data_IF_802565627144
#
_entry.id   IF_802565627144
#
_cell.length_a   1.000
_cell.length_b   1.000
_cell.length_c   1.000
_cell.angle_alpha   90.00
_cell.angle_beta   90.00
_cell.angle_gamma   90.00
#
_symmetry.space_group_name_H-M   'P 1'
#
loop_
_entity.id
_entity.type
_entity.pdbx_description
1 polymer ?
#
# COMPACT_ATOMS: atom_id res chain seq x y z
N UNK A 1 -27.52 10.09 -20.28
CA UNK A 1 -26.88 8.88 -19.45
C UNK A 1 -26.08 9.51 -18.25
N UNK A 2 -25.10 10.01 -18.34
CA UNK A 2 -23.93 10.60 -17.44
C UNK A 2 -24.08 11.59 -16.29
N UNK A 3 -25.20 12.73 -16.98
CA UNK A 3 -25.98 13.28 -15.64
C UNK A 3 -26.76 12.88 -14.93
N UNK A 4 -27.85 12.00 -15.26
CA UNK A 4 -28.95 11.17 -14.31
C UNK A 4 -27.72 10.29 -13.48
N UNK A 5 -27.06 9.49 -14.25
CA UNK A 5 -25.64 8.65 -13.33
C UNK A 5 -25.16 9.37 -12.26
N UNK A 6 -24.58 10.72 -12.33
CA UNK A 6 -24.27 11.95 -11.46
C UNK A 6 -25.19 12.17 -10.12
N UNK A 7 -26.59 12.18 -10.83
CA UNK A 7 -27.58 12.65 -9.56
C UNK A 7 -28.14 11.42 -8.85
N UNK A 8 -28.18 10.47 -9.29
CA UNK A 8 -28.20 8.70 -8.67
C UNK A 8 -26.69 8.67 -8.04
N UNK A 9 -25.77 8.39 -8.26
CA UNK A 9 -24.54 8.03 -7.45
C UNK A 9 -24.14 8.92 -6.43
N UNK A 10 -24.70 9.97 -6.27
CA UNK A 10 -24.40 11.49 -5.03
C UNK A 10 -24.43 10.64 -3.78
N UNK A 11 -24.44 9.63 -3.14
CA UNK A 11 -24.25 9.10 -2.01
C UNK A 11 -23.00 8.05 -2.10
N UNK A 12 -23.18 7.42 -3.57
CA UNK A 12 -22.30 6.49 -3.42
C UNK A 12 -20.82 6.76 -3.86
N UNK A 13 -20.42 7.90 -4.78
CA UNK A 13 -19.24 8.78 -4.33
C UNK A 13 -19.13 9.44 -3.12
N UNK A 14 -19.75 9.96 -2.28
CA UNK A 14 -19.81 10.51 -1.08
C UNK A 14 -19.32 9.56 -0.04
N UNK A 15 -20.11 8.28 0.06
CA UNK A 15 -19.30 7.20 0.64
C UNK A 15 -18.14 6.90 0.55
N UNK A 16 -17.41 6.73 -0.96
CA UNK A 16 -16.24 6.13 -1.65
C UNK A 16 -15.36 6.84 -0.46
N UNK A 17 -15.61 8.21 -0.73
CA UNK A 17 -14.56 9.49 -0.01
C UNK A 17 -14.09 9.41 1.19
N UNK A 18 -15.43 8.88 1.82
CA UNK A 18 -15.47 8.79 3.46
C UNK A 18 -15.05 7.25 3.69
N UNK A 19 -15.10 6.42 2.72
CA UNK A 19 -14.21 5.31 3.24
C UNK A 19 -12.59 5.05 2.75
N UNK A 20 -12.56 6.29 1.50
CA UNK A 20 -11.14 6.15 1.36
C UNK A 20 -10.51 6.97 2.30
N UNK A 21 -10.70 7.93 3.37
CA UNK A 21 -10.17 8.78 4.19
C UNK A 21 -9.94 7.46 5.18
N UNK A 22 -11.09 6.83 5.67
CA UNK A 22 -11.19 6.22 7.00
C UNK A 22 -10.37 4.90 6.51
N UNK A 23 -10.26 4.13 5.26
CA UNK A 23 -9.02 3.36 5.37
C UNK A 23 -8.02 3.63 5.32
N UNK A 24 -7.54 5.07 4.28
CA UNK A 24 -6.01 5.29 4.59
C UNK A 24 -5.55 5.83 6.22
N UNK A 25 -6.71 6.33 6.57
CA UNK A 25 -6.28 6.89 8.14
C UNK A 25 -5.54 5.52 9.13
N UNK A 26 -6.95 4.85 8.78
CA UNK A 26 -6.30 3.67 9.99
C UNK A 26 -5.34 2.49 9.36
N UNK A 27 -5.35 2.22 8.18
CA UNK A 27 -3.98 2.01 7.87
C UNK A 27 -2.68 2.46 7.94
N UNK A 28 -2.80 3.20 6.76
CA UNK A 28 -1.03 4.08 6.94
C UNK A 28 -0.54 5.14 7.85
N UNK A 29 -1.93 5.94 8.42
CA UNK A 29 -1.58 6.75 9.09
C UNK A 29 -1.43 6.07 10.97
N UNK A 30 -2.25 5.26 11.05
CA UNK A 30 -2.22 4.28 11.98
C UNK A 30 -1.49 3.97 12.52
N UNK A 31 -0.92 2.89 11.90
CA UNK A 31 0.26 1.71 12.07
C UNK A 31 1.24 2.44 11.94
N UNK A 32 1.39 3.78 11.32
CA UNK A 32 3.05 4.61 11.49
C UNK A 32 3.29 5.05 12.79
N UNK A 33 1.72 5.73 13.39
CA UNK A 33 1.89 6.32 14.56
C UNK A 33 2.95 5.29 15.63
N UNK A 34 2.66 4.03 15.58
CA UNK A 34 3.28 3.20 16.80
C UNK A 34 4.59 3.27 16.20
N UNK A 35 5.18 3.23 15.15
CA UNK A 35 6.87 3.43 15.53
C UNK A 35 7.16 4.30 15.25
N UNK A 36 6.32 5.87 15.20
CA UNK A 36 6.43 7.39 15.53
C UNK A 36 8.04 7.59 16.88
N UNK A 37 6.97 7.19 17.36
CA UNK A 37 7.36 7.00 19.58
C UNK A 37 8.39 6.20 19.39
N UNK A 38 9.18 5.11 18.79
CA UNK A 38 10.05 4.66 18.87
C UNK A 38 11.36 5.29 17.49
N UNK A 39 10.73 5.96 16.22
CA UNK A 39 11.82 6.49 15.99
C UNK A 39 12.38 7.87 16.62
N UNK A 40 11.53 8.59 17.00
CA UNK A 40 11.56 9.90 17.94
C UNK A 40 12.76 9.38 19.14
N UNK A 41 12.36 8.19 19.71
CA UNK A 41 13.58 8.10 20.86
C UNK A 41 14.72 7.02 20.16
N UNK A 42 14.64 6.83 19.27
CA UNK A 42 16.30 6.32 18.76
C UNK A 42 16.93 7.52 17.85
N UNK A 43 16.10 8.20 17.57
CA UNK A 43 16.54 9.70 16.99
C UNK A 43 17.08 10.80 18.33
N UNK A 44 16.14 10.51 19.48
CA UNK A 44 16.87 11.59 20.28
C UNK A 44 17.97 10.92 21.46
N UNK A 45 18.22 9.36 21.46
CA UNK A 45 19.15 8.38 21.93
C UNK A 45 20.34 8.53 21.09
N UNK A 46 20.04 8.94 19.69
CA UNK A 46 21.04 9.15 18.65
C UNK A 46 22.06 10.50 18.47
N UNK A 47 21.14 11.30 19.35
CA UNK A 47 21.29 12.66 19.43
C UNK A 47 22.11 13.29 20.92
N UNK A 48 22.16 11.94 21.58
CA UNK A 48 22.62 12.48 23.05
C UNK A 48 24.48 11.63 22.95
N UNK A 49 24.38 10.97 21.93
CA UNK A 49 26.19 10.63 21.82
C UNK A 49 26.51 11.98 21.54
N UNK A 50 28.24 11.78 22.05
CA UNK A 50 29.17 12.85 21.98
C UNK A 50 29.77 13.28 20.63
N UNK A 51 30.29 14.28 20.08
CA UNK A 51 30.80 14.35 18.67
C UNK A 51 31.91 13.84 18.45
N UNK A 52 32.32 12.97 19.31
CA UNK A 52 33.94 12.24 19.16
C UNK A 52 32.83 10.49 19.02
N UNK A 53 32.27 10.06 19.61
CA UNK A 53 31.32 8.69 19.20
C UNK A 53 30.32 8.68 17.72
N UNK A 54 29.76 9.90 17.83
CA UNK A 54 29.27 10.17 16.35
C UNK A 54 30.71 10.14 15.22
N UNK A 55 31.70 10.94 15.79
CA UNK A 55 32.98 10.57 14.67
C UNK A 55 33.74 9.14 14.31
N UNK A 56 33.66 8.14 15.43
CA UNK A 56 33.84 7.37 15.31
C UNK A 56 32.43 5.85 15.24
N UNK A 57 31.63 6.42 15.12
CA UNK A 57 30.47 5.38 14.55
C UNK A 57 30.75 6.02 12.59
N UNK A 58 31.34 6.94 11.91
CA UNK A 58 31.67 7.67 11.35
C UNK A 58 32.30 6.78 10.30
N UNK A 59 33.57 5.25 10.65
CA UNK A 59 34.33 4.91 9.82
C UNK A 59 33.80 3.59 9.14
N UNK A 60 32.64 2.62 10.09
CA UNK A 60 32.32 1.54 9.60
C UNK A 60 30.54 1.71 9.34
N UNK A 61 30.25 1.21 7.85
CA UNK A 61 29.18 0.65 7.17
C UNK A 61 27.45 1.63 8.01
N UNK A 62 27.07 1.48 9.71
CA UNK A 62 26.33 1.84 10.25
C UNK A 62 25.69 3.37 9.75
N UNK A 63 26.89 4.35 9.35
CA UNK A 63 26.85 5.67 8.89
C UNK A 63 25.91 5.42 7.61
N UNK A 64 25.70 4.68 6.47
CA UNK A 64 24.68 5.00 5.43
C UNK A 64 23.64 4.26 6.12
N UNK A 65 23.65 3.39 6.69
CA UNK A 65 21.90 2.66 7.27
C UNK A 65 21.31 3.94 8.22
N UNK A 66 22.07 4.68 8.78
CA UNK A 66 21.80 5.73 9.80
C UNK A 66 21.07 7.05 9.41
N UNK A 67 22.03 7.49 8.52
CA UNK A 67 21.97 9.50 7.93
C UNK A 67 21.46 9.17 6.50
N UNK A 68 21.63 8.21 5.79
CA UNK A 68 20.90 8.15 4.22
C UNK A 68 19.41 7.59 4.32
N UNK A 69 19.11 7.25 5.83
CA UNK A 69 17.98 6.15 5.93
C UNK A 69 16.65 6.91 7.25
N UNK A 70 17.37 8.03 7.92
CA UNK A 70 16.34 8.84 9.07
C UNK A 70 16.01 9.55 9.13
N UNK A 71 17.07 10.48 9.17
CA UNK A 71 16.90 11.98 10.14
C UNK A 71 15.81 13.18 9.57
N UNK A 72 15.77 12.99 8.00
CA UNK A 72 14.82 13.53 7.27
C UNK A 72 13.37 12.60 6.50
N UNK A 73 13.80 11.08 6.82
CA UNK A 73 12.46 10.36 6.06
C UNK A 73 11.41 10.49 7.35
N UNK A 74 11.63 10.26 8.24
CA UNK A 74 10.30 10.46 8.74
C UNK A 74 9.48 11.83 8.59
N UNK A 75 9.71 12.58 9.09
CA UNK A 75 8.98 14.04 8.45
C UNK A 75 8.57 13.97 7.51
N UNK A 76 9.25 13.65 6.66
CA UNK A 76 9.07 13.81 4.78
C UNK A 76 7.44 12.67 4.65
N UNK A 77 8.01 11.66 5.51
CA UNK A 77 6.75 10.65 4.75
C UNK A 77 5.84 10.48 5.72
N UNK A 78 6.13 11.33 6.82
CA UNK A 78 4.88 11.85 7.69
C UNK A 78 3.92 12.85 6.43
N UNK A 79 4.94 14.19 6.00
CA UNK A 79 4.17 15.56 5.89
C UNK A 79 3.72 14.75 4.53
N UNK A 80 4.41 13.61 3.98
CA UNK A 80 3.60 12.82 2.75
C UNK A 80 2.33 12.33 2.77
N UNK A 81 2.21 11.49 3.72
CA UNK A 81 1.22 10.86 3.91
C UNK A 81 0.04 11.65 4.58
N UNK A 82 0.04 12.60 5.39
CA UNK A 82 -1.25 13.91 5.39
C UNK A 82 -1.18 14.60 4.39
N UNK A 83 -0.19 15.02 3.19
CA UNK A 83 -0.56 15.31 1.69
C UNK A 83 -1.44 14.78 1.34
N UNK A 84 -1.96 13.02 0.92
CA UNK A 84 -2.70 12.60 0.57
C UNK A 84 -3.79 12.19 1.42
N UNK A 85 -3.88 12.58 2.45
CA UNK A 85 -4.94 12.37 3.43
C UNK A 85 -5.79 13.58 2.94
N UNK A 86 -5.08 14.64 2.84
CA UNK A 86 -5.45 16.06 2.60
C UNK A 86 -6.10 16.34 1.36
N UNK A 87 -5.47 15.23 0.28
CA UNK A 87 -5.88 15.44 -1.32
C UNK A 87 -7.13 14.35 -1.21
N UNK A 88 -7.67 13.73 -0.43
CA UNK A 88 -8.89 12.56 -0.38
C UNK A 88 -9.80 13.69 0.54
N UNK A 89 -9.48 14.31 1.79
CA UNK A 89 -10.56 15.22 2.20
C UNK A 89 -10.71 16.72 1.76
N UNK A 90 -10.13 17.33 0.62
CA UNK A 90 -9.92 18.33 -0.89
C UNK A 90 -10.87 17.59 -1.43
N UNK A 91 -10.69 16.69 -2.14
CA UNK A 91 -11.37 15.49 -3.09
C UNK A 91 -13.18 15.66 -2.92
N UNK A 92 -13.21 15.20 -1.48
CA UNK A 92 -14.55 14.79 -0.96
C UNK A 92 -14.86 16.71 -0.66
N UNK A 93 -14.61 17.59 -0.31
CA UNK A 93 -15.01 18.62 0.14
C UNK A 93 -15.82 19.17 -1.51
N UNK A 94 -14.91 19.12 -2.69
CA UNK A 94 -14.73 19.68 -3.71
C UNK A 94 -16.34 19.32 -4.07
N UNK A 95 -16.21 17.60 -4.17
CA UNK A 95 -17.28 16.98 -4.74
C UNK A 95 -18.97 17.11 -3.69
N UNK A 96 -18.95 17.13 -2.61
CA UNK A 96 -19.91 17.93 -1.98
C UNK A 96 -20.15 19.46 -2.44
N UNK A 97 -19.25 20.39 -2.73
CA UNK A 97 -19.43 21.23 -3.34
C UNK A 97 -19.80 21.63 -4.13
N UNK A 98 -19.45 20.38 -4.72
CA UNK A 98 -20.14 20.38 -6.69
C UNK A 98 -21.92 20.03 -6.58
N UNK A 99 -21.76 19.23 -5.50
CA UNK A 99 -23.47 18.90 -5.71
C UNK A 99 -23.94 19.47 -4.87
N UNK A 100 -23.43 20.59 -3.84
CA UNK A 100 -24.30 21.22 -3.21
C UNK A 100 -24.86 22.75 -3.90
N UNK A 101 -24.26 23.38 -4.08
CA UNK A 101 -23.78 24.63 -4.89
C UNK A 101 -24.61 24.53 -6.57
N UNK A 102 -25.42 25.23 -6.41
CA UNK A 102 -25.95 25.79 -7.86
C UNK A 102 -25.77 26.42 -8.90
N UNK A 103 -24.21 27.08 -9.26
CA UNK A 103 -23.36 26.99 -9.91
C UNK A 103 -22.43 25.74 -10.39
N UNK A 104 -22.37 25.00 -9.84
CA UNK A 104 -21.71 23.63 -10.66
C UNK A 104 -22.72 23.01 -11.23
N UNK A 105 -23.70 23.05 -11.46
CA UNK A 105 -24.80 21.93 -11.73
C UNK A 105 -24.44 21.44 -13.09
N UNK A 106 -24.27 22.90 -14.01
CA UNK A 106 -23.69 22.16 -15.73
C UNK A 106 -22.47 21.86 -15.49
N UNK A 107 -21.41 21.64 -14.21
CA UNK A 107 -19.97 20.80 -14.36
C UNK A 107 -20.43 19.37 -13.30
N UNK A 108 -21.26 19.19 -13.03
CA UNK A 108 -21.92 18.05 -12.02
C UNK A 108 -21.04 16.50 -12.48
N UNK A 109 -20.95 16.71 -14.22
CA UNK A 109 -20.32 15.68 -14.93
C UNK A 109 -18.83 15.89 -14.69
N UNK A 110 -18.22 16.96 -14.34
CA UNK A 110 -16.53 16.81 -14.30
C UNK A 110 -16.41 16.06 -13.39
N UNK A 111 -17.38 15.42 -12.47
CA UNK A 111 -17.03 14.55 -10.89
C UNK A 111 -16.71 13.24 -11.53
N UNK A 112 -17.36 13.06 -12.65
CA UNK A 112 -16.47 11.50 -13.20
C UNK A 112 -15.16 11.65 -13.72
N UNK A 113 -14.39 12.62 -14.30
CA UNK A 113 -13.02 12.89 -14.44
C UNK A 113 -12.75 13.66 -13.01
N UNK A 114 -12.62 13.98 -11.98
CA UNK A 114 -12.40 14.49 -11.27
C UNK A 114 -11.61 13.18 -10.20
N UNK A 115 -12.85 12.98 -9.83
CA UNK A 115 -12.32 10.94 -9.43
C UNK A 115 -11.27 10.62 -9.58
N UNK A 116 -11.49 9.91 -10.90
CA UNK A 116 -10.26 9.08 -11.06
C UNK A 116 -8.86 9.71 -11.33
N UNK A 117 -8.90 10.73 -11.46
CA UNK A 117 -7.38 11.73 -11.25
C UNK A 117 -7.21 11.98 -10.00
N UNK A 118 -7.77 12.48 -8.69
CA UNK A 118 -7.66 12.07 -7.79
C UNK A 118 -6.98 10.26 -7.46
N UNK A 119 -7.02 9.38 -7.91
CA UNK A 119 -6.57 8.30 -7.66
C UNK A 119 -5.73 8.22 -8.84
N UNK A 120 -5.74 8.19 -9.64
CA UNK A 120 -4.34 8.95 -10.18
C UNK A 120 -3.15 9.26 -9.67
N UNK A 121 -3.14 10.48 -8.85
CA UNK A 121 -2.48 11.17 -8.36
C UNK A 121 -1.72 10.12 -7.03
N UNK A 122 -3.10 9.94 -6.35
CA UNK A 122 -2.83 8.94 -5.30
C UNK A 122 -1.89 7.92 -5.91
N UNK A 123 -1.80 7.17 -6.89
CA UNK A 123 -1.21 6.43 -7.32
C UNK A 123 0.17 6.19 -8.05
N UNK A 124 0.64 7.51 -8.53
CA UNK A 124 1.64 8.32 -8.68
C UNK A 124 2.30 8.65 -7.59
N UNK A 125 1.97 9.05 -6.32
CA UNK A 125 2.21 9.33 -4.96
C UNK A 125 2.82 7.95 -4.27
N UNK A 126 1.95 7.11 -3.85
CA UNK A 126 2.05 5.69 -3.33
C UNK A 126 2.81 5.21 -3.86
N UNK A 127 3.22 4.70 -5.33
CA UNK A 127 4.37 4.13 -6.26
C UNK A 127 5.56 4.55 -5.92
N UNK A 128 5.42 6.26 -6.10
CA UNK A 128 6.83 6.72 -5.68
C UNK A 128 7.49 6.18 -3.89
N UNK A 129 6.39 6.25 -3.36
CA UNK A 129 6.74 6.00 -1.89
C UNK A 129 7.07 4.63 -1.61
N UNK A 130 6.36 3.89 -2.54
CA UNK A 130 6.76 2.61 -2.72
C UNK A 130 7.92 2.15 -3.29
N UNK A 131 8.41 2.66 -4.19
CA UNK A 131 9.59 2.21 -4.61
C UNK A 131 10.41 3.01 -3.43
N UNK A 132 10.63 4.18 -2.90
CA UNK A 132 11.36 4.50 -1.95
C UNK A 132 11.88 3.36 -0.67
N UNK A 133 10.75 2.81 -0.18
CA UNK A 133 10.41 2.24 0.82
C UNK A 133 10.07 0.66 0.59
N UNK A 134 10.43 0.01 -0.33
CA UNK A 134 10.61 -1.19 -0.55
C UNK A 134 11.71 -2.50 0.56
N UNK A 135 12.54 -2.11 0.24
CA UNK A 135 13.73 -2.62 0.88
C UNK A 135 13.56 -2.51 2.58
N UNK A 136 13.00 -1.66 3.31
CA UNK A 136 12.31 -1.71 4.59
C UNK A 136 11.29 -2.69 5.02
N UNK A 137 10.49 -2.77 4.30
CA UNK A 137 9.10 -3.50 3.91
C UNK A 137 9.83 -5.14 3.73
N UNK A 138 10.61 -5.19 2.84
CA UNK A 138 11.31 -6.86 3.14
C UNK A 138 12.49 -6.78 4.71
N UNK A 139 12.67 -6.12 5.22
CA UNK A 139 13.25 -6.02 6.34
C UNK A 139 11.85 -6.68 7.41
N UNK A 140 11.09 -5.97 7.27
CA UNK A 140 9.99 -5.78 7.88
C UNK A 140 9.47 -7.43 8.27
N UNK A 141 9.35 -7.84 7.03
CA UNK A 141 8.34 -8.68 6.78
C UNK A 141 8.69 -9.73 5.81
N UNK A 142 10.14 -9.65 5.87
CA UNK A 142 10.40 -10.53 4.81
C UNK A 142 10.45 -10.53 3.10
N UNK A 143 11.06 -11.31 2.44
CA UNK A 143 11.45 -11.25 1.12
C UNK A 143 10.13 -11.22 0.31
N UNK A 144 8.99 -11.27 0.98
CA UNK A 144 7.76 -11.35 -0.28
C UNK A 144 6.80 -9.80 0.96
N UNK A 145 7.20 -9.11 1.48
CA UNK A 145 6.92 -8.30 2.78
C UNK A 145 6.51 -7.13 1.88
N UNK A 146 7.35 -6.57 0.92
CA UNK A 146 6.77 -5.95 0.16
C UNK A 146 5.10 -5.88 -0.73
N UNK A 147 4.75 -7.19 -1.01
CA UNK A 147 3.23 -7.46 -1.58
C UNK A 147 2.26 -7.38 -0.25
N UNK A 148 2.67 -8.02 0.91
CA UNK A 148 2.13 -7.82 2.14
C UNK A 148 1.60 -6.29 2.11
N UNK A 149 2.81 -5.14 2.59
CA UNK A 149 2.41 -3.89 2.33
C UNK A 149 2.03 -3.07 1.37
N UNK A 150 1.97 -3.65 -0.09
CA UNK A 150 1.42 -3.41 -1.20
C UNK A 150 -0.15 -3.78 -0.87
N UNK A 151 -0.91 -4.88 -0.38
CA UNK A 151 -2.29 -5.21 -0.43
C UNK A 151 -2.87 -4.18 1.09
N UNK A 152 -2.21 -4.48 2.69
CA UNK A 152 -3.02 -3.75 3.09
C UNK A 152 -2.72 -2.63 3.66
N UNK A 153 -1.29 -1.65 3.02
CA UNK A 153 -1.42 -0.35 2.78
C UNK A 153 -1.80 0.61 1.59
N UNK A 154 -1.34 -0.07 0.48
CA UNK A 154 -1.21 0.77 -0.96
C UNK A 154 -2.77 0.36 -1.53
N UNK A 155 -2.68 -0.45 -1.84
CA UNK A 155 -4.42 -1.45 -2.09
C UNK A 155 -5.36 -1.25 -1.48
N UNK A 156 -5.20 -1.00 0.10
CA UNK A 156 -6.28 -0.82 1.02
C UNK A 156 -7.36 0.64 0.33
N UNK A 157 -6.78 1.64 0.39
CA UNK A 157 -7.69 2.87 -0.23
C UNK A 157 -8.54 2.75 -1.49
N UNK A 158 -8.11 1.56 -2.29
CA UNK A 158 -8.58 1.44 -3.45
C UNK A 158 -9.79 0.64 -3.33
N UNK A 159 -9.51 -0.20 -2.50
CA UNK A 159 -11.52 -0.84 -2.25
C UNK A 159 -12.45 -0.07 -1.72
N UNK A 160 -11.99 1.61 -1.41
CA UNK A 160 -13.48 2.60 -1.55
C UNK A 160 -13.81 2.61 -2.79
N UNK A 161 -13.15 2.07 -4.13
CA UNK A 161 -13.78 1.92 -5.53
C UNK A 161 -14.88 1.12 -5.95
N UNK A 162 -15.36 0.63 -4.84
CA UNK A 162 -16.38 -0.30 -4.66
C UNK A 162 -17.80 0.06 -4.66
N UNK A 163 -17.57 1.21 -3.70
CA UNK A 163 -18.61 2.27 -2.79
C UNK A 163 -18.92 3.80 -4.64
N UNK A 164 -17.75 3.74 -4.97
CA UNK A 164 -17.97 4.72 -6.06
C UNK A 164 -18.43 4.39 -7.19
N UNK A 165 -19.60 4.82 -7.97
CA UNK A 165 -20.02 4.20 -8.87
C UNK A 165 -19.24 4.93 -10.42
N UNK A 166 -18.13 4.81 -10.49
CA UNK A 166 -17.48 5.32 -11.89
C UNK A 166 -17.89 4.32 -13.08
N UNK A 167 -18.16 4.63 -14.31
CA UNK A 167 -17.82 3.87 -15.47
C UNK A 167 -17.37 2.69 -15.43
N UNK A 168 -17.27 1.57 -15.41
CA UNK A 168 -16.86 0.84 -15.98
C UNK A 168 -15.58 0.29 -16.52
N UNK A 169 -15.54 1.44 -17.57
CA UNK A 169 -14.04 1.71 -18.33
C UNK A 169 -13.26 2.40 -17.61
N UNK A 170 -13.73 3.26 -16.64
CA UNK A 170 -12.57 3.72 -16.04
C UNK A 170 -12.57 3.60 -14.74
N UNK A 171 -12.82 2.43 -14.43
CA UNK A 171 -12.67 1.78 -13.27
C UNK A 171 -11.42 0.87 -13.78
N UNK A 172 -11.87 -0.06 -15.18
CA UNK A 172 -10.38 -0.52 -15.33
C UNK A 172 -9.71 -0.04 -15.67
N UNK A 173 -9.43 0.73 -16.25
CA UNK A 173 -8.03 1.33 -16.56
C UNK A 173 -7.52 1.99 -15.42
N UNK A 174 -8.00 2.18 -14.13
CA UNK A 174 -7.37 2.01 -13.12
C UNK A 174 -6.94 1.52 -12.02
N UNK A 175 -7.37 0.02 -12.48
CA UNK A 175 -7.08 -1.08 -12.09
C UNK A 175 -5.64 -1.48 -12.42
N UNK A 176 -5.66 -1.72 -14.12
CA UNK A 176 -4.83 -1.81 -15.10
C UNK A 176 -3.66 -0.70 -14.44
N UNK A 177 -3.80 0.54 -14.38
CA UNK A 177 -2.70 1.72 -13.70
C UNK A 177 -2.34 1.06 -12.62
N UNK A 178 -3.11 0.88 -11.70
CA UNK A 178 -2.53 0.00 -10.29
C UNK A 178 -1.64 -1.21 -10.17
N UNK A 179 -2.35 -2.33 -11.20
CA UNK A 179 -1.19 -2.96 -11.71
C UNK A 179 -0.33 -2.76 -12.64
N UNK A 180 0.22 -2.56 -13.13
CA UNK A 180 1.29 -1.96 -14.03
C UNK A 180 1.99 -1.19 -12.95
N UNK A 181 1.86 -0.31 -12.44
CA UNK A 181 2.46 0.54 -11.42
C UNK A 181 3.14 -0.03 -10.09
N UNK A 182 2.78 -1.05 -9.95
CA UNK A 182 3.02 -1.69 -8.37
C UNK A 182 3.13 -2.77 -8.72
N UNK A 183 2.69 -3.46 -9.95
CA UNK A 183 3.22 -4.82 -10.34
C UNK A 183 3.92 -5.27 -10.69
N UNK A 184 4.42 -4.17 -12.04
CA UNK A 184 5.31 -4.32 -13.07
C UNK A 184 6.40 -3.01 -12.98
N UNK A 185 5.72 -2.18 -12.72
CA UNK A 185 6.78 -0.76 -12.94
C UNK A 185 7.80 -0.44 -11.97
N UNK A 186 6.94 -0.39 -10.71
CA UNK A 186 8.06 -0.30 -9.22
C UNK A 186 8.88 -2.04 -9.06
N UNK A 187 8.74 -2.47 -9.22
CA UNK A 187 9.15 -4.27 -8.98
C UNK A 187 10.51 -4.41 -9.78
N UNK A 188 9.89 -4.20 -11.23
CA UNK A 188 11.01 -4.31 -12.07
C UNK A 188 12.10 -2.96 -12.24
N UNK A 189 11.83 -1.63 -12.01
CA UNK A 189 12.28 -0.91 -11.70
C UNK A 189 13.14 -0.14 -11.09
N UNK A 190 13.08 -0.97 -9.49
CA UNK A 190 13.33 -0.61 -8.65
C UNK A 190 14.92 -0.80 -7.93
N UNK A 191 15.83 0.47 -7.77
CA UNK A 191 17.16 1.03 -7.66
C UNK A 191 17.53 -0.48 -6.47
N UNK A 192 17.10 -0.89 -6.30
CA UNK A 192 17.85 -2.06 -4.90
C UNK A 192 17.47 -3.12 -5.95
N UNK A 193 17.35 -3.48 -7.14
CA UNK A 193 17.22 -5.04 -7.93
C UNK A 193 15.34 -5.32 -7.76
N UNK A 194 15.12 -6.19 -9.21
CA UNK A 194 14.11 -6.23 -9.10
C UNK A 194 13.69 -7.72 -7.50
N UNK A 195 12.45 -7.18 -7.27
CA UNK A 195 11.68 -7.51 -5.96
C UNK A 195 11.20 -8.60 -6.71
N UNK A 196 10.55 -8.70 -7.80
CA UNK A 196 10.41 -10.30 -7.89
C UNK A 196 11.53 -11.44 -8.47
N UNK A 197 12.79 -10.91 -8.51
CA UNK A 197 13.94 -11.93 -8.25
C UNK A 197 14.12 -11.99 -6.86
N UNK A 198 13.94 -11.44 -5.91
CA UNK A 198 13.85 -11.20 -4.51
C UNK A 198 12.94 -12.19 -3.60
N UNK A 199 11.87 -12.59 -4.04
CA UNK A 199 11.20 -13.57 -3.92
C UNK A 199 11.66 -14.87 -4.39
N UNK A 200 11.79 -14.77 -5.70
CA UNK A 200 12.29 -16.61 -6.05
C UNK A 200 13.77 -16.56 -5.49
N UNK A 201 14.43 -16.03 -5.33
CA UNK A 201 15.94 -16.26 -4.29
C UNK A 201 15.44 -16.68 -2.74
N UNK A 202 14.78 -15.91 -2.48
CA UNK A 202 14.22 -16.15 -0.61
C UNK A 202 13.92 -18.03 -0.73
N UNK A 203 12.68 -17.92 -1.74
CA UNK A 203 12.39 -19.43 -2.09
C UNK A 203 13.35 -20.41 -1.99
N UNK A 204 14.18 -20.34 -2.92
CA UNK A 204 14.86 -20.48 -3.07
C UNK A 204 16.35 -21.19 -1.95
N UNK A 205 17.09 -19.70 -1.92
CA UNK A 205 17.65 -19.58 -0.30
C UNK A 205 17.48 -20.17 0.97
N UNK A 206 16.37 -19.86 1.32
CA UNK A 206 15.27 -20.75 2.38
C UNK A 206 15.78 -21.94 2.47
N UNK A 207 15.27 -22.59 1.28
CA UNK A 207 15.02 -24.02 1.05
C UNK A 207 16.72 -24.79 1.27
N UNK A 208 18.06 -24.27 0.46
CA UNK A 208 18.73 -24.81 0.67
C UNK A 208 19.32 -24.82 2.19
N UNK A 209 19.50 -23.45 2.79
CA UNK A 209 19.65 -22.96 4.60
C UNK A 209 19.16 -23.94 5.41
N UNK A 210 17.73 -24.47 5.05
CA UNK A 210 17.01 -25.88 6.13
C UNK A 210 17.73 -27.27 5.52
N UNK A 211 17.99 -27.59 4.71
CA UNK A 211 18.92 -28.37 4.18
C UNK A 211 20.02 -28.74 4.55
N UNK A 212 21.10 -27.15 4.97
CA UNK A 212 22.67 -27.53 5.16
C UNK A 212 22.39 -27.61 7.23
N UNK A 213 21.47 -26.64 7.63
CA UNK A 213 21.25 -26.45 9.16
C UNK A 213 20.16 -25.75 10.00
N UNK A 214 19.46 -26.98 10.15
CA UNK A 214 18.11 -26.51 11.06
C UNK A 214 17.77 -25.38 11.82
N UNK A 215 19.33 -24.67 12.72
CA UNK A 215 19.33 -23.82 13.45
C UNK A 215 18.96 -22.38 12.86
N UNK A 216 19.31 -22.09 11.83
CA UNK A 216 18.88 -20.43 11.74
C UNK A 216 17.79 -20.29 10.21
N UNK A 217 16.06 -21.13 11.21
CA UNK A 217 15.29 -20.47 10.77
C UNK A 217 14.88 -19.00 10.42
N UNK A 218 14.84 -18.86 9.19
CA UNK A 218 14.39 -17.28 9.20
C UNK A 218 13.24 -16.25 10.08
N UNK A 219 13.50 -15.38 10.96
CA UNK A 219 12.13 -15.33 12.12
C UNK A 219 10.76 -15.14 12.03
N UNK A 220 10.83 -14.84 10.34
CA UNK A 220 9.25 -14.53 10.09
C UNK A 220 8.58 -16.13 9.56
N UNK A 221 9.61 -17.26 9.60
CA UNK A 221 9.11 -19.09 9.70
C UNK A 221 9.03 -19.03 11.31
N UNK A 222 9.75 -18.74 12.31
CA UNK A 222 9.61 -18.88 13.18
C UNK A 222 8.68 -17.94 13.90
N UNK A 223 8.28 -17.34 13.77
CA UNK A 223 7.35 -16.37 14.53
C UNK A 223 5.85 -17.09 14.15
N UNK A 224 5.64 -18.05 12.93
CA UNK A 224 4.64 -18.79 12.30
C UNK A 224 4.56 -20.05 12.84
N UNK A 225 5.41 -20.43 13.55
CA UNK A 225 5.64 -21.97 14.18
C UNK A 225 5.26 -21.50 15.66
N UNK A 226 5.82 -21.01 16.20
CA UNK A 226 5.82 -19.69 17.53
C UNK A 226 4.12 -19.60 17.87
N UNK A 227 3.39 -19.42 16.70
CA UNK A 227 1.65 -19.21 16.59
C UNK A 227 1.06 -19.90 16.65
N UNK A 228 1.56 -21.30 16.84
CA UNK A 228 1.21 -22.67 16.92
C UNK A 228 0.80 -24.02 16.32
N UNK A 229 1.77 -23.79 14.98
CA UNK A 229 1.98 -24.83 14.19
C UNK A 229 3.43 -25.27 14.62
N UNK A 230 3.08 -27.04 15.27
CA UNK A 230 4.14 -28.24 15.63
C UNK A 230 5.44 -26.83 16.25
N UNK A 231 5.85 -27.77 17.78
CA UNK A 231 7.10 -27.81 18.47
C UNK A 231 8.28 -28.24 17.51
N UNK A 232 8.42 -29.07 16.42
CA UNK A 232 9.35 -29.27 15.35
C UNK A 232 8.57 -29.47 14.16
N UNK A 233 8.91 -27.74 13.52
CA UNK A 233 8.40 -28.27 11.73
C UNK A 233 9.14 -28.93 10.58
N UNK A 234 7.90 -29.61 9.83
CA UNK A 234 8.66 -30.29 9.03
C UNK A 234 9.10 -29.44 7.81
N UNK A 235 9.85 -29.98 7.42
CA UNK A 235 10.50 -29.25 5.79
C UNK A 235 8.97 -29.12 4.67
N UNK A 236 8.37 -29.94 4.76
CA UNK A 236 6.88 -29.27 4.30
C UNK A 236 6.36 -28.65 4.67
N UNK A 237 5.98 -28.72 6.29
CA UNK A 237 5.07 -27.49 6.91
C UNK A 237 6.14 -25.90 6.35
N UNK A 238 7.11 -25.91 6.36
CA UNK A 238 8.28 -24.83 5.97
C UNK A 238 7.95 -24.18 4.90
N UNK A 239 7.82 -25.78 3.76
CA UNK A 239 7.65 -24.93 2.32
C UNK A 239 6.19 -24.42 1.97
N UNK A 240 5.18 -24.81 3.10
CA UNK A 240 3.78 -24.52 2.79
C UNK A 240 3.58 -23.49 3.69
N UNK A 241 3.86 -23.25 4.81
CA UNK A 241 3.66 -22.24 5.22
C UNK A 241 4.49 -20.12 4.13
N UNK A 242 5.91 -20.73 3.61
CA UNK A 242 6.50 -19.60 3.10
C UNK A 242 5.37 -19.78 1.54
N UNK A 243 5.40 -20.94 1.15
CA UNK A 243 4.44 -20.76 -0.52
C UNK A 243 3.11 -19.74 0.08
N UNK A 244 2.33 -20.22 1.42
CA UNK A 244 0.81 -19.74 2.20
C UNK A 244 1.18 -18.24 2.04
N UNK A 245 2.27 -18.17 2.78
CA UNK A 245 3.19 -16.22 3.11
C UNK A 245 3.68 -15.49 1.48
N UNK A 246 4.08 -16.37 0.52
CA UNK A 246 4.02 -15.51 -1.13
C UNK A 246 2.64 -15.32 -1.84
N UNK A 247 2.03 -16.55 -1.46
CA UNK A 247 0.84 -16.96 -3.32
C UNK A 247 0.00 -15.96 -2.17
N UNK A 248 -0.53 -16.03 -0.68
CA UNK A 248 -1.96 -15.32 -0.69
C UNK A 248 -1.79 -14.02 -0.89
N UNK A 249 -1.23 -13.23 -0.59
CA UNK A 249 -1.16 -11.83 -0.59
C UNK A 249 -1.42 -11.81 -2.29
N UNK A 250 -0.89 -12.04 -3.28
CA UNK A 250 -0.95 -11.92 -4.56
C UNK A 250 -2.27 -12.28 -4.80
N UNK A 251 -3.51 -13.76 -4.45
CA UNK A 251 -4.36 -14.04 -4.71
C UNK A 251 -5.20 -12.79 -4.30
N UNK A 252 -5.11 -12.44 -2.91
CA UNK A 252 -5.63 -11.50 -2.67
C UNK A 252 -5.98 -10.08 -3.27
N UNK A 253 -4.96 -9.62 -3.80
CA UNK A 253 -4.50 -8.26 -4.48
C UNK A 253 -5.73 -8.56 -5.74
N UNK A 254 -5.23 -9.73 -6.52
CA UNK A 254 -5.97 -10.48 -7.41
C UNK A 254 -8.15 -10.38 -7.29
N UNK A 255 -8.09 -10.73 -5.91
CA UNK A 255 -9.41 -11.34 -6.44
C UNK A 255 -9.71 -9.26 -5.85
N UNK A 256 -9.79 -8.40 -5.23
CA UNK A 256 -9.87 -6.96 -5.10
C UNK A 256 -10.09 -6.73 -6.28
N UNK A 257 -8.74 -6.41 -7.46
CA UNK A 257 -9.16 -6.04 -8.34
C UNK A 257 -10.02 -6.33 -9.58
N UNK A 258 -10.39 -7.71 -9.33
CA UNK A 258 -11.38 -8.49 -10.12
C UNK A 258 -12.94 -8.13 -9.61
N UNK A 259 -13.27 -8.01 -8.25
CA UNK A 259 -14.06 -7.96 -7.78
C UNK A 259 -14.39 -6.26 -7.60
N UNK A 260 -13.38 -5.40 -7.95
CA UNK A 260 -13.91 -3.61 -8.39
C UNK A 260 -14.45 -3.96 -9.46
N UNK A 261 -14.19 -3.97 -10.53
CA UNK A 261 -14.30 -4.46 -11.84
C UNK A 261 -15.89 -4.72 -11.78
N UNK A 262 -15.84 -5.96 -11.40
CA UNK A 262 -17.77 -7.37 -11.20
C UNK A 262 -18.06 -5.88 -11.02
N UNK A 263 -17.92 -5.64 -9.64
CA UNK A 263 -18.87 -4.78 -8.66
C UNK A 263 -19.13 -3.50 -9.65
N UNK A 264 -18.43 -2.85 -10.27
CA UNK A 264 -18.33 -1.78 -11.23
C UNK A 264 -19.62 -1.85 -12.13
N UNK A 265 -19.63 -3.03 -13.04
CA UNK A 265 -20.60 -3.57 -13.87
C UNK A 265 -21.50 -4.14 -13.56
N UNK A 266 -21.33 -4.80 -12.54
CA UNK A 266 -22.73 -5.09 -12.12
C UNK A 266 -23.89 -3.75 -11.72
N UNK A 267 -23.40 -2.76 -10.75
CA UNK A 267 -23.72 -1.55 -10.76
C UNK A 267 -24.44 -0.65 -12.01
N UNK A 268 -22.86 -0.35 -12.58
CA UNK A 268 -23.47 -0.23 -13.74
C UNK A 268 -24.75 -0.73 -14.60
N UNK A 269 -24.65 -2.01 -14.97
CA UNK A 269 -26.11 -2.60 -15.59
C UNK A 269 -27.38 -1.86 -14.75
N UNK A 270 -27.44 -2.42 -13.26
CA UNK A 270 -28.50 -2.21 -12.60
C UNK A 270 -28.91 -0.61 -12.69
N UNK A 271 -27.93 0.41 -12.57
CA UNK A 271 -28.02 1.65 -13.01
C UNK A 271 -29.54 1.89 -14.24
N UNK A 272 -28.26 1.12 -15.40
CA UNK A 272 -29.22 1.30 -16.86
C UNK A 272 -30.82 0.75 -16.59
N UNK A 273 -30.48 -0.37 -15.85
CA UNK A 273 -31.98 -1.14 -16.00
C UNK A 273 -32.86 0.13 -15.31
N UNK A 274 -32.79 0.83 -14.09
CA UNK A 274 -33.84 1.03 -13.46
C UNK A 274 -34.11 2.62 -13.92
N UNK A 275 -33.44 2.82 -14.47
CA UNK A 275 -33.79 4.09 -15.87
C UNK A 275 -34.47 3.78 -17.16
#
# INVERSE_FOLDING_TARGET
YLEHLVVASKWRIILGYVTAILLYASGPFATLWIPFDVFVLIQETYNTFSDEEKKESRTDSQKAIWTDTFPNSVAWTYSLLCLVLLMFIFGLVAVVCMYQMKRFEKYRTWIFYFTPAMYLLYMVYAGFRFAYNNQSYNTWFGPAGWVFVLIFFFASPLASLFFISLPPLVMFELMIVFVLVFLVIVPLCNPAGNLWNLIGEASNSSLNQIQDNASEVPAYVSAAFEAGLSNSPTEEDIRRVLTCYMTAPIILLCVLVVCVVVVSVIVDISNRQSF
#
